data_IF_306605042937
#
_entry.id   IF_306605042937
#
_cell.length_a   1.000
_cell.length_b   1.000
_cell.length_c   1.000
_cell.angle_alpha   90.00
_cell.angle_beta   90.00
_cell.angle_gamma   90.00
#
_symmetry.space_group_name_H-M   'P 1'
#
loop_
_entity.id
_entity.type
_entity.pdbx_description
1 polymer ?
#
# COMPACT_ATOMS: atom_id res chain seq x y z
N UNK A 1 -37.50 -32.38 -19.42
CA UNK A 1 -36.52 -32.29 -18.65
C UNK A 1 -35.64 -31.52 -19.86
N UNK A 2 -35.71 -30.03 -19.75
CA UNK A 2 -35.37 -29.08 -20.30
C UNK A 2 -33.61 -28.72 -19.49
N UNK A 3 -32.55 -29.05 -20.46
CA UNK A 3 -31.46 -29.03 -19.62
C UNK A 3 -31.20 -27.66 -20.20
N UNK A 4 -31.17 -26.32 -19.38
CA UNK A 4 -30.62 -25.47 -19.56
C UNK A 4 -29.40 -25.57 -18.57
N UNK A 5 -27.95 -25.72 -19.60
CA UNK A 5 -26.23 -25.73 -18.76
C UNK A 5 -26.43 -23.67 -19.19
N UNK A 6 -25.88 -23.38 -18.04
CA UNK A 6 -25.94 -21.85 -17.65
C UNK A 6 -24.70 -21.87 -18.66
N UNK A 7 -24.76 -21.48 -19.83
CA UNK A 7 -23.95 -20.55 -21.01
C UNK A 7 -23.66 -19.60 -21.00
N UNK A 8 -22.37 -19.43 -20.96
CA UNK A 8 -21.54 -17.81 -20.83
C UNK A 8 -21.41 -17.09 -21.75
N UNK A 9 -22.04 -15.72 -21.21
CA UNK A 9 -22.51 -14.85 -22.61
C UNK A 9 -21.26 -14.45 -23.07
N UNK A 10 -21.86 -14.57 -24.55
CA UNK A 10 -20.96 -14.25 -25.98
C UNK A 10 -20.76 -12.67 -25.68
N UNK A 11 -19.49 -11.94 -26.17
CA UNK A 11 -19.35 -10.77 -26.30
C UNK A 11 -19.26 -10.28 -28.29
N UNK A 12 -19.46 -9.28 -28.57
CA UNK A 12 -18.93 -8.62 -29.26
C UNK A 12 -17.75 -7.84 -29.26
N UNK A 13 -16.89 -8.51 -29.91
CA UNK A 13 -15.41 -8.26 -29.80
C UNK A 13 -14.66 -7.17 -31.02
N UNK A 14 -14.01 -5.79 -30.46
CA UNK A 14 -14.01 -5.12 -31.45
C UNK A 14 -12.68 -5.60 -32.76
N UNK A 15 -13.14 -5.24 -34.22
CA UNK A 15 -12.30 -5.86 -35.02
C UNK A 15 -10.96 -5.44 -35.17
N UNK A 16 -10.13 -6.00 -36.16
CA UNK A 16 -8.53 -5.92 -36.40
C UNK A 16 -8.24 -4.61 -36.57
N UNK A 17 -8.67 -3.27 -36.99
CA UNK A 17 -8.58 -2.18 -37.45
C UNK A 17 -9.01 -1.57 -36.04
N UNK A 18 -9.68 -1.27 -35.04
CA UNK A 18 -9.83 -0.80 -34.16
C UNK A 18 -8.78 -1.00 -33.11
N UNK A 19 -8.31 -2.61 -33.26
CA UNK A 19 -7.76 -3.54 -32.09
C UNK A 19 -5.93 -2.94 -32.20
N UNK A 20 -5.82 -2.88 -33.42
CA UNK A 20 -4.23 -2.38 -33.75
C UNK A 20 -4.05 -1.03 -33.44
N UNK A 21 -5.16 -0.19 -33.81
CA UNK A 21 -4.84 1.38 -33.19
C UNK A 21 -4.69 1.62 -32.08
N UNK A 22 -5.07 0.58 -31.27
CA UNK A 22 -5.54 0.80 -29.52
C UNK A 22 -4.08 0.63 -29.00
N UNK A 23 -3.66 -0.60 -30.07
CA UNK A 23 -2.28 -1.50 -29.46
C UNK A 23 -1.13 -0.32 -29.56
N UNK A 24 -1.02 0.21 -30.65
CA UNK A 24 -0.07 1.39 -31.00
C UNK A 24 -0.13 2.32 -30.42
N UNK A 25 -1.33 3.09 -29.89
CA UNK A 25 -1.52 4.02 -28.82
C UNK A 25 -0.83 3.63 -27.22
N UNK A 26 -0.82 2.48 -27.06
CA UNK A 26 -0.72 2.36 -25.46
C UNK A 26 1.21 1.60 -25.85
N UNK A 27 1.47 0.72 -26.69
CA UNK A 27 2.93 0.13 -26.84
C UNK A 27 3.57 1.16 -27.44
N UNK A 28 3.31 2.44 -27.56
CA UNK A 28 4.25 3.93 -28.28
C UNK A 28 4.46 3.67 -29.48
N UNK A 29 3.95 2.90 -30.34
CA UNK A 29 4.22 2.31 -31.64
C UNK A 29 3.27 3.21 -32.65
N UNK A 30 3.94 3.57 -33.69
CA UNK A 30 3.33 4.35 -34.66
C UNK A 30 3.02 3.62 -36.09
N UNK A 31 3.95 2.62 -36.11
CA UNK A 31 4.53 2.06 -37.63
C UNK A 31 3.52 0.12 -37.01
N UNK A 32 3.21 -0.18 -37.85
CA UNK A 32 2.73 -1.42 -38.60
C UNK A 32 3.88 -2.71 -38.03
N UNK A 33 5.05 -1.94 -38.96
CA UNK A 33 6.65 -2.37 -38.63
C UNK A 33 6.94 -2.76 -37.18
N UNK A 34 7.28 -1.60 -36.28
CA UNK A 34 7.43 -1.36 -35.39
C UNK A 34 6.05 -2.46 -34.05
N UNK A 35 5.24 -2.26 -33.88
CA UNK A 35 4.56 -3.29 -33.53
C UNK A 35 4.52 -4.81 -34.01
N UNK A 36 4.43 -4.98 -35.48
CA UNK A 36 5.26 -6.39 -35.70
C UNK A 36 6.35 -6.83 -34.80
N UNK A 37 7.43 -6.31 -34.94
CA UNK A 37 8.73 -6.33 -34.49
C UNK A 37 8.41 -6.50 -32.94
N UNK A 38 7.73 -5.68 -32.18
CA UNK A 38 7.55 -5.31 -30.91
C UNK A 38 6.88 -7.17 -30.08
N UNK A 39 5.82 -7.34 -31.04
CA UNK A 39 4.72 -8.56 -30.68
C UNK A 39 5.65 -10.05 -31.33
N UNK A 40 6.72 -9.99 -31.91
CA UNK A 40 7.56 -10.77 -32.10
C UNK A 40 6.85 -11.65 -33.01
N UNK A 41 5.84 -11.22 -34.08
CA UNK A 41 5.02 -11.47 -35.56
C UNK A 41 5.21 -11.12 -36.98
N UNK A 42 5.12 -11.47 -37.83
CA UNK A 42 5.05 -11.10 -39.40
C UNK A 42 4.14 -9.46 -39.59
N UNK A 43 4.71 -8.88 -40.33
CA UNK A 43 3.85 -7.64 -40.61
C UNK A 43 3.00 -8.03 -41.51
N UNK A 44 2.70 -9.15 -42.28
CA UNK A 44 1.62 -9.56 -42.98
C UNK A 44 0.55 -10.04 -42.08
N UNK A 45 0.95 -10.83 -41.04
CA UNK A 45 -0.21 -11.06 -40.17
C UNK A 45 -0.65 -9.92 -39.52
N UNK A 46 -0.34 -8.87 -39.23
CA UNK A 46 -0.96 -7.68 -38.72
C UNK A 46 -2.00 -6.67 -39.83
N UNK A 47 -1.60 -6.97 -41.14
CA UNK A 47 -1.89 -6.15 -42.24
C UNK A 47 -3.78 -7.20 -42.53
N UNK A 48 -3.35 -8.99 -42.06
CA UNK A 48 -4.68 -9.66 -42.20
C UNK A 48 -5.45 -9.27 -41.36
N UNK A 49 -4.81 -9.41 -40.01
CA UNK A 49 -5.97 -9.00 -39.46
C UNK A 49 -7.12 -7.43 -39.76
N UNK A 50 -6.10 -6.68 -39.63
CA UNK A 50 -6.61 -5.09 -40.44
C UNK A 50 -7.49 -5.22 -41.79
N UNK A 51 -7.04 -6.24 -42.74
CA UNK A 51 -8.12 -5.99 -43.60
C UNK A 51 -9.68 -7.14 -43.43
N UNK A 52 -9.14 -8.28 -42.91
CA UNK A 52 -10.31 -9.08 -42.38
C UNK A 52 -11.29 -8.68 -40.76
N UNK A 53 -11.37 -7.76 -40.38
CA UNK A 53 -11.56 -7.15 -39.12
C UNK A 53 -11.64 -7.95 -37.88
N UNK A 54 -10.35 -8.99 -38.25
CA UNK A 54 -10.35 -10.00 -37.17
C UNK A 54 -9.40 -9.87 -35.75
N UNK A 55 -10.31 -10.00 -35.02
CA UNK A 55 -9.71 -9.96 -33.67
C UNK A 55 -8.72 -11.31 -33.48
N UNK A 56 -7.36 -10.89 -32.91
CA UNK A 56 -6.25 -11.51 -32.43
C UNK A 56 -6.48 -12.21 -31.01
N UNK A 57 -7.61 -13.07 -30.41
CA UNK A 57 -7.21 -13.11 -29.01
C UNK A 57 -5.94 -13.33 -28.77
N UNK A 58 -5.25 -14.71 -28.88
CA UNK A 58 -4.07 -15.15 -28.56
C UNK A 58 -3.11 -13.78 -28.38
N UNK A 59 -2.61 -12.92 -29.47
CA UNK A 59 -1.65 -12.15 -29.05
C UNK A 59 -2.69 -10.80 -28.15
N UNK A 60 -3.86 -11.15 -27.83
CA UNK A 60 -4.65 -10.06 -26.34
C UNK A 60 -4.18 -10.35 -25.46
N UNK A 61 -4.04 -11.85 -25.25
CA UNK A 61 -3.78 -12.69 -23.91
C UNK A 61 -2.45 -12.66 -23.35
N UNK A 62 -1.34 -12.41 -25.06
CA UNK A 62 -0.01 -12.00 -24.81
C UNK A 62 -0.14 -11.30 -23.77
N UNK A 63 -0.27 -9.70 -24.81
CA UNK A 63 -0.08 -8.34 -24.55
C UNK A 63 -0.61 -8.03 -22.61
N UNK A 64 -1.88 -8.63 -22.44
CA UNK A 64 -2.33 -8.41 -21.03
C UNK A 64 -1.18 -9.10 -19.92
N UNK A 65 -0.61 -10.68 -19.93
CA UNK A 65 0.10 -11.29 -19.50
C UNK A 65 1.55 -10.41 -19.45
N UNK A 66 1.71 -9.91 -20.28
CA UNK A 66 3.43 -9.03 -20.14
C UNK A 66 3.21 -7.39 -19.99
N UNK A 67 2.47 -6.93 -20.14
CA UNK A 67 2.38 -5.47 -19.91
C UNK A 67 1.00 -5.15 -19.35
N UNK A 68 0.32 -6.05 -18.32
CA UNK A 68 -0.89 -5.49 -17.78
C UNK A 68 -1.87 -4.80 -17.89
N UNK A 69 -2.04 -4.67 -19.60
CA UNK A 69 -3.35 -4.26 -20.11
C UNK A 69 -4.72 -4.99 -20.12
N UNK A 70 -5.69 -4.12 -19.77
CA UNK A 70 -6.57 -4.42 -19.52
C UNK A 70 -7.78 -5.32 -20.89
N UNK A 71 -7.60 -6.51 -20.72
CA UNK A 71 -8.82 -7.25 -22.03
C UNK A 71 -9.63 -6.57 -22.40
N UNK A 72 -10.80 -5.98 -21.73
CA UNK A 72 -11.66 -5.61 -21.34
C UNK A 72 -12.08 -4.40 -22.41
N UNK A 73 -10.77 -3.18 -21.79
CA UNK A 73 -10.84 -2.30 -22.81
C UNK A 73 -10.00 -2.75 -24.04
N UNK A 74 -9.22 -3.71 -23.86
CA UNK A 74 -8.44 -4.00 -25.55
C UNK A 74 -9.59 -4.79 -26.38
N UNK A 75 -10.23 -5.48 -26.12
CA UNK A 75 -11.21 -5.96 -26.47
C UNK A 75 -13.00 -5.64 -26.71
N UNK A 76 -13.20 -5.05 -26.02
CA UNK A 76 -14.65 -4.51 -25.56
C UNK A 76 -14.86 -3.24 -25.70
N UNK A 77 -13.47 -2.67 -25.42
CA UNK A 77 -13.68 -0.65 -25.49
C UNK A 77 -14.25 -0.30 -24.81
N UNK A 78 -14.36 -1.30 -23.15
CA UNK A 78 -15.15 -1.15 -21.71
C UNK A 78 -13.80 -0.22 -20.76
N UNK A 79 -13.89 1.06 -19.83
CA UNK A 79 -12.87 0.92 -19.34
C UNK A 79 -11.70 1.71 -19.91
N UNK A 80 -10.46 1.34 -18.57
CA UNK A 80 -9.25 1.94 -18.98
C UNK A 80 -7.91 0.79 -19.30
N UNK A 81 -7.32 1.60 -20.26
CA UNK A 81 -5.88 0.61 -20.71
C UNK A 81 -5.58 -0.22 -19.50
N UNK A 82 -4.95 0.68 -18.74
CA UNK A 82 -4.66 -0.06 -17.38
C UNK A 82 -5.70 0.21 -16.37
N UNK A 83 -5.89 -0.72 -15.74
CA UNK A 83 -6.49 -0.79 -14.24
C UNK A 83 -5.73 0.17 -13.56
N UNK A 84 -5.87 1.55 -13.06
CA UNK A 84 -5.14 2.12 -12.17
C UNK A 84 -5.18 1.09 -10.91
N UNK A 85 -4.39 0.62 -10.45
CA UNK A 85 -4.39 -0.30 -9.25
C UNK A 85 -5.01 0.42 -7.96
N UNK A 86 -6.41 0.84 -8.29
CA UNK A 86 -6.96 1.23 -6.50
C UNK A 86 -7.14 -0.34 -6.30
N UNK A 87 -7.06 -1.16 -6.60
CA UNK A 87 -7.43 -2.61 -6.50
C UNK A 87 -6.24 -3.65 -6.29
N UNK A 88 -5.24 -2.89 -6.37
CA UNK A 88 -4.21 -4.14 -5.51
C UNK A 88 -4.70 -4.73 -3.85
N UNK A 89 -4.93 -6.00 -3.64
CA UNK A 89 -4.98 -6.30 -2.89
C UNK A 89 -4.46 -6.56 -1.79
N UNK A 90 -3.08 -5.00 -1.76
CA UNK A 90 -3.30 -4.87 -0.59
C UNK A 90 -4.36 -4.17 0.37
N UNK A 91 -4.21 -5.08 1.07
CA UNK A 91 -5.53 -4.44 2.53
C UNK A 91 -4.48 -3.11 2.77
N UNK A 92 -5.54 -1.85 2.29
CA UNK A 92 -5.01 -1.42 3.42
C UNK A 92 -5.58 -0.67 4.53
N UNK A 93 -4.61 -0.75 5.69
CA UNK A 93 -5.47 -0.55 6.92
C UNK A 93 -5.18 1.33 7.13
N UNK A 94 -6.40 1.83 7.70
CA UNK A 94 -6.33 2.93 7.68
C UNK A 94 -6.24 2.96 9.49
N UNK A 95 -5.58 4.14 9.70
CA UNK A 95 -4.98 4.87 10.93
C UNK A 95 -5.62 6.11 11.21
N UNK A 96 -6.36 6.47 12.24
CA UNK A 96 -6.67 7.84 12.88
C UNK A 96 -4.74 8.42 13.65
N UNK A 97 -4.75 9.98 13.16
CA UNK A 97 -3.50 10.23 13.55
C UNK A 97 -3.54 10.99 14.94
N UNK A 98 -3.07 11.01 15.66
CA UNK A 98 -2.69 12.34 17.06
C UNK A 98 -2.03 12.87 16.73
N UNK A 99 -1.63 14.18 17.37
CA UNK A 99 -0.37 14.60 17.73
C UNK A 99 0.01 15.10 19.29
N UNK A 100 1.37 15.05 19.19
CA UNK A 100 1.81 14.96 20.34
C UNK A 100 2.12 16.49 20.69
N UNK A 101 1.59 17.49 21.62
CA UNK A 101 2.10 19.03 21.25
C UNK A 101 1.95 19.49 22.94
N UNK A 102 2.97 19.70 23.44
CA UNK A 102 3.04 20.18 24.59
C UNK A 102 2.52 19.52 25.78
N UNK A 103 3.43 18.20 25.61
CA UNK A 103 2.59 17.57 26.81
C UNK A 103 1.28 17.15 26.95
N UNK A 104 0.31 16.78 25.56
CA UNK A 104 -1.11 16.64 25.48
C UNK A 104 -0.94 15.93 23.97
N UNK A 105 -1.71 14.91 24.11
CA UNK A 105 -2.61 14.00 22.58
C UNK A 105 -3.38 15.30 22.33
N UNK A 106 -3.32 15.65 20.69
CA UNK A 106 -4.42 16.30 20.22
C UNK A 106 -4.84 15.52 18.84
N UNK A 107 -5.80 15.56 18.93
CA UNK A 107 -6.50 14.49 17.58
C UNK A 107 -6.64 15.43 16.24
N UNK A 108 -5.68 14.75 15.52
CA UNK A 108 -5.64 15.32 13.95
C UNK A 108 -6.68 14.59 12.90
N UNK A 109 -7.46 15.54 12.32
CA UNK A 109 -8.36 14.91 11.22
C UNK A 109 -7.39 14.12 10.20
N UNK A 110 -6.32 13.79 10.09
CA UNK A 110 -5.37 13.06 9.02
C UNK A 110 -5.54 11.74 9.13
N UNK A 111 -6.02 11.10 8.44
CA UNK A 111 -5.86 9.50 8.35
C UNK A 111 -5.00 8.87 7.43
N UNK A 112 -4.44 8.26 7.90
CA UNK A 112 -3.01 7.23 7.32
C UNK A 112 -3.64 6.33 6.81
N UNK A 113 -3.05 5.67 5.20
CA UNK A 113 -3.22 4.10 4.93
C UNK A 113 -2.04 3.72 4.39
N UNK A 114 -2.00 2.32 5.34
CA UNK A 114 -0.53 1.84 5.19
C UNK A 114 -1.06 0.29 4.69
N UNK A 115 0.14 -0.08 3.72
CA UNK A 115 -0.21 -1.13 3.14
C UNK A 115 -0.31 -2.41 4.32
N UNK A 116 -1.05 -3.11 4.48
CA UNK A 116 -0.98 -4.60 5.55
C UNK A 116 0.10 -5.25 4.76
N UNK A 117 0.98 -5.71 3.94
CA UNK A 117 2.41 -6.38 3.72
C UNK A 117 3.28 -5.83 4.91
N UNK A 118 3.50 -4.34 4.49
CA UNK A 118 4.43 -3.80 5.63
C UNK A 118 3.96 -3.95 7.29
N UNK A 119 3.02 -3.70 8.26
CA UNK A 119 2.26 -3.95 9.01
C UNK A 119 2.82 -4.98 9.00
N UNK A 120 2.35 -6.36 8.50
CA UNK A 120 2.84 -7.72 9.45
C UNK A 120 4.60 -8.14 9.33
N UNK A 121 4.65 -7.36 8.03
CA UNK A 121 6.43 -7.36 7.95
C UNK A 121 7.42 -6.67 9.26
N UNK A 122 6.66 -6.10 9.69
CA UNK A 122 6.90 -5.23 11.13
C UNK A 122 6.24 -5.50 12.21
N UNK A 123 5.47 -6.59 12.28
CA UNK A 123 4.59 -6.84 13.47
C UNK A 123 3.74 -6.14 14.55
N UNK A 124 3.07 -5.04 13.23
CA UNK A 124 2.23 -4.06 13.94
C UNK A 124 0.96 -4.54 13.91
N UNK A 125 0.31 -4.77 15.07
CA UNK A 125 -1.09 -4.82 15.08
C UNK A 125 -1.82 -3.42 15.09
N UNK A 126 -2.87 -3.69 14.22
CA UNK A 126 -3.83 -2.70 14.01
C UNK A 126 -4.74 -2.30 14.95
N UNK A 127 -5.25 -2.97 16.23
CA UNK A 127 -6.10 -2.79 17.21
C UNK A 127 -5.30 -2.57 18.19
N UNK A 128 -3.95 -2.58 18.03
CA UNK A 128 -2.94 -2.06 19.28
C UNK A 128 -2.70 -1.17 19.19
N UNK A 129 -2.25 -0.40 17.85
CA UNK A 129 -1.59 0.49 17.43
C UNK A 129 -2.03 1.44 17.20
N UNK A 130 -1.70 2.73 17.92
CA UNK A 130 -1.43 4.53 17.58
C UNK A 130 -1.19 4.73 16.88
N UNK A 131 -1.40 5.84 16.05
CA UNK A 131 0.06 6.63 14.87
C UNK A 131 0.05 7.98 15.68
N UNK A 132 1.11 8.34 16.54
CA UNK A 132 1.55 9.85 17.11
C UNK A 132 2.11 10.38 16.11
N UNK A 133 1.90 11.58 15.85
CA UNK A 133 3.06 12.68 15.10
C UNK A 133 3.70 13.43 16.15
N UNK A 134 4.98 13.77 16.16
CA UNK A 134 5.98 14.32 17.10
C UNK A 134 6.88 14.88 16.20
N UNK A 135 7.30 16.33 16.94
CA UNK A 135 7.42 16.49 15.46
C UNK A 135 7.77 16.43 13.90
N UNK A 136 8.53 15.67 13.53
CA UNK A 136 8.90 15.30 12.21
C UNK A 136 8.84 13.56 11.85
N UNK A 137 8.31 12.90 13.36
CA UNK A 137 8.20 11.73 13.18
C UNK A 137 7.04 11.23 13.60
N UNK A 138 6.55 10.01 12.80
CA UNK A 138 5.29 9.35 12.33
C UNK A 138 5.55 8.16 13.47
N UNK A 139 5.06 7.49 14.70
CA UNK A 139 4.96 6.64 15.50
C UNK A 139 4.01 5.81 15.66
N UNK A 140 4.41 4.19 15.44
CA UNK A 140 3.61 3.41 15.53
C UNK A 140 3.67 2.94 17.10
N UNK A 141 2.63 3.07 18.13
CA UNK A 141 2.50 2.74 19.81
C UNK A 141 2.06 1.74 19.55
N UNK A 142 2.45 0.86 20.24
CA UNK A 142 1.89 -0.47 20.86
C UNK A 142 1.28 -0.22 22.17
N UNK A 143 -0.24 0.19 22.25
CA UNK A 143 -0.42 0.40 23.83
C UNK A 143 -0.84 -0.58 24.31
N UNK A 144 -0.44 -2.14 24.03
CA UNK A 144 -0.59 -3.22 24.42
C UNK A 144 0.45 -3.55 25.65
N UNK A 145 1.59 -2.80 24.93
CA UNK A 145 3.05 -3.11 25.64
C UNK A 145 3.14 -2.01 26.55
N UNK A 146 3.04 -1.97 27.96
CA UNK A 146 2.85 -1.03 28.97
C UNK A 146 3.82 -1.38 30.28
N UNK A 147 4.57 -2.79 29.88
CA UNK A 147 5.77 -2.92 31.12
C UNK A 147 6.93 -2.88 30.45
N UNK A 148 7.81 -1.79 30.93
CA UNK A 148 9.01 -1.03 30.09
C UNK A 148 10.29 -1.54 30.45
N UNK A 149 10.89 -2.30 28.94
CA UNK A 149 11.97 -2.71 29.52
C UNK A 149 13.61 -1.98 29.26
N UNK A 150 13.59 -2.21 27.97
CA UNK A 150 14.53 -1.42 27.03
C UNK A 150 13.91 -1.30 25.64
N UNK A 151 14.02 0.15 25.01
CA UNK A 151 13.47 1.09 24.34
C UNK A 151 12.73 2.47 24.46
N UNK A 152 12.04 2.55 23.59
CA UNK A 152 11.37 4.19 23.68
C UNK A 152 9.44 3.84 23.75
N UNK A 153 9.19 4.67 24.96
CA UNK A 153 7.72 4.47 25.10
C UNK A 153 7.96 6.17 24.97
N UNK A 154 6.26 5.88 25.11
CA UNK A 154 5.16 6.73 25.44
C UNK A 154 4.85 7.23 26.50
N UNK A 155 4.97 7.78 27.32
CA UNK A 155 5.07 8.10 28.96
C UNK A 155 3.87 9.26 29.38
N UNK A 156 3.41 9.02 30.67
CA UNK A 156 2.63 10.39 31.48
C UNK A 156 3.54 10.26 32.39
N UNK A 157 3.67 11.84 32.56
CA UNK A 157 4.37 11.89 33.72
C UNK A 157 3.21 13.21 34.54
N UNK A 158 2.73 13.02 35.73
CA UNK A 158 1.72 13.92 36.20
C UNK A 158 0.69 14.78 35.28
N UNK A 159 0.71 13.76 34.45
CA UNK A 159 -0.25 14.26 33.29
C UNK A 159 0.34 15.21 32.14
N UNK A 160 1.48 15.06 32.19
CA UNK A 160 2.10 15.63 30.88
C UNK A 160 2.77 14.33 30.24
N UNK A 161 2.39 14.24 28.67
CA UNK A 161 2.76 12.82 27.62
C UNK A 161 4.03 13.35 27.33
N UNK A 162 4.81 12.22 27.38
CA UNK A 162 6.32 12.33 26.17
C UNK A 162 6.63 10.94 25.94
N UNK A 163 7.55 10.92 25.37
CA UNK A 163 8.38 9.78 24.26
C UNK A 163 9.89 10.09 24.58
N UNK A 164 10.32 9.00 25.84
CA UNK A 164 11.87 9.10 26.32
C UNK A 164 12.55 7.71 25.95
N UNK A 165 13.30 7.42 25.83
CA UNK A 165 13.76 5.66 25.93
C UNK A 165 13.83 5.49 27.32
N UNK A 166 13.53 4.12 27.89
CA UNK A 166 13.94 4.21 29.11
C UNK A 166 14.38 2.25 29.44
N UNK A 167 15.44 2.19 30.49
CA UNK A 167 15.82 1.00 30.10
C UNK A 167 15.29 0.59 31.76
N UNK A 168 14.78 -0.76 31.90
CA UNK A 168 14.70 -1.21 33.65
C UNK A 168 16.05 -1.33 34.40
N UNK A 169 16.49 -1.46 35.33
CA UNK A 169 17.11 -1.34 36.50
C UNK A 169 16.63 -1.73 37.01
N UNK A 170 17.96 -3.00 38.39
CA UNK A 170 17.16 -3.68 39.48
C UNK A 170 16.65 -2.71 40.43
N UNK A 171 15.87 -3.79 41.20
CA UNK A 171 14.87 -2.60 42.07
C UNK A 171 14.25 -1.64 41.95
N UNK A 172 13.19 -2.08 40.96
CA UNK A 172 11.79 -1.70 40.65
C UNK A 172 12.26 -0.22 39.89
N UNK A 173 13.23 0.69 39.29
CA UNK A 173 13.68 1.44 38.80
C UNK A 173 14.01 1.53 37.04
N UNK A 174 13.74 2.87 36.50
CA UNK A 174 14.18 2.32 35.45
C UNK A 174 15.43 3.84 35.17
N UNK A 175 16.05 3.67 34.18
CA UNK A 175 17.26 4.60 33.43
C UNK A 175 16.11 6.05 32.62
N UNK A 176 16.01 6.72 32.95
CA UNK A 176 15.22 7.22 31.60
C UNK A 176 15.95 8.69 31.03
N UNK A 177 16.52 8.35 29.72
CA UNK A 177 17.34 9.18 28.99
C UNK A 177 16.66 10.74 28.62
N UNK A 178 16.90 11.60 28.62
CA UNK A 178 17.02 13.10 28.95
C UNK A 178 17.89 14.14 28.21
N UNK A 179 18.14 13.98 26.89
CA UNK A 179 18.69 15.19 25.99
C UNK A 179 20.31 13.75 26.07
N UNK A 180 21.21 14.25 26.62
CA UNK A 180 22.68 13.30 26.31
C UNK A 180 22.70 12.85 27.80
N UNK A 181 21.47 13.13 28.73
CA UNK A 181 21.84 12.31 30.22
C UNK A 181 21.27 11.72 30.38
N UNK A 182 21.06 10.71 31.38
CA UNK A 182 20.17 9.52 32.11
C UNK A 182 19.98 10.13 33.00
N UNK A 183 18.19 10.14 33.92
CA UNK A 183 18.06 10.19 35.02
C UNK A 183 17.77 8.70 35.36
N UNK A 184 17.40 8.79 36.82
CA UNK A 184 16.79 7.11 37.41
C UNK A 184 15.79 7.75 38.34
N UNK A 185 14.78 7.13 37.40
CA UNK A 185 12.83 7.02 38.15
C UNK A 185 12.21 6.23 38.63
N UNK A 186 11.60 6.17 39.76
CA UNK A 186 10.96 5.20 40.37
C UNK A 186 9.87 4.69 38.61
N UNK A 187 9.85 3.40 38.63
CA UNK A 187 8.64 2.94 37.93
C UNK A 187 6.74 3.16 38.64
N UNK A 188 7.13 3.34 39.64
CA UNK A 188 5.66 4.09 40.26
C UNK A 188 5.45 5.67 39.96
N UNK A 189 6.03 6.65 39.55
CA UNK A 189 6.30 8.00 38.96
C UNK A 189 5.97 7.89 37.75
N UNK A 190 5.59 7.29 36.69
CA UNK A 190 5.29 7.20 35.90
C UNK A 190 4.51 6.26 35.48
N UNK A 191 3.52 6.58 34.45
CA UNK A 191 2.52 6.02 33.64
C UNK A 191 3.13 5.56 32.12
N UNK A 192 3.22 4.01 31.86
CA UNK A 192 3.33 3.56 30.17
C UNK A 192 1.90 3.82 29.45
N UNK A 193 2.17 4.37 28.62
CA UNK A 193 0.95 4.38 27.57
C UNK A 193 1.26 3.34 26.48
N UNK A 194 2.19 3.22 25.64
CA UNK A 194 2.80 2.39 24.71
C UNK A 194 4.16 2.20 24.63
N UNK A 195 4.59 1.01 23.52
CA UNK A 195 5.92 1.11 23.17
C UNK A 195 5.72 1.45 21.94
N UNK A 196 7.01 2.36 21.47
CA UNK A 196 7.30 2.61 19.69
C UNK A 196 7.62 1.37 18.76
N UNK A 197 6.78 0.79 18.48
CA UNK A 197 6.72 -0.53 17.54
C UNK A 197 7.53 -0.02 16.27
N UNK A 198 7.42 1.14 15.68
CA UNK A 198 8.19 2.12 14.35
C UNK A 198 7.82 3.21 14.51
N UNK A 199 9.55 3.69 13.64
CA UNK A 199 9.30 5.18 13.81
C UNK A 199 9.70 5.46 12.08
N UNK A 200 8.75 6.40 11.59
CA UNK A 200 9.36 6.97 10.30
C UNK A 200 10.03 8.18 10.32
N UNK A 201 11.30 8.70 10.24
CA UNK A 201 11.89 9.90 10.55
C UNK A 201 12.17 10.29 8.85
N UNK A 202 11.96 11.77 8.43
CA UNK A 202 12.38 12.69 7.49
C UNK A 202 14.09 12.52 7.81
N UNK A 203 15.04 12.42 6.93
CA UNK A 203 16.66 12.01 6.83
C UNK A 203 16.83 14.07 6.63
#
# INVERSE_FOLDING_TARGET
>A
MTNNQDQLRRFSYSGGKSYIAKLKSVLNETTDVGLARRLGIPKGTISTWMQRDTTPFEVSIIVHLATGLSLRWLLLDEGKPFETNSADNSQLAKFSQEKLQNGVLVEDNCNFNFDMTLLERYSIDIQSTKIIENDAELLFINIQETNPASGRYLIDIDGSISLNHLQRLPGKKLAMSFGDTSIEISESDIVVLGRVALAICKE
#
